data_IF_284565254127
#
_entry.id   IF_284565254127
#
_cell.length_a   1.000
_cell.length_b   1.000
_cell.length_c   1.000
_cell.angle_alpha   90.00
_cell.angle_beta   90.00
_cell.angle_gamma   90.00
#
_symmetry.space_group_name_H-M   'P 1'
#
loop_
_entity.id
_entity.type
_entity.pdbx_description
1 polymer ?
#
# COMPACT_ATOMS: atom_id res chain seq x y z
N UNK A 1 7.56 -17.71 36.05
CA UNK A 1 9.05 -17.13 36.25
C UNK A 1 9.42 -17.16 34.73
N UNK A 2 9.31 -18.10 33.86
CA UNK A 2 9.68 -18.10 32.52
C UNK A 2 8.87 -17.69 30.95
N UNK A 3 7.55 -17.30 31.47
CA UNK A 3 6.45 -16.62 31.02
C UNK A 3 6.76 -15.05 31.12
N UNK A 4 7.17 -14.61 32.10
CA UNK A 4 7.39 -13.31 32.56
C UNK A 4 8.43 -12.98 31.76
N UNK A 5 9.32 -13.41 31.60
CA UNK A 5 10.71 -12.85 30.86
C UNK A 5 10.36 -13.31 29.18
N UNK A 6 9.83 -13.86 28.74
CA UNK A 6 8.94 -14.07 27.28
C UNK A 6 8.35 -12.39 26.90
N UNK A 7 7.59 -11.83 27.80
CA UNK A 7 6.93 -11.01 28.00
C UNK A 7 7.84 -9.50 27.70
N UNK A 8 8.60 -9.40 28.51
CA UNK A 8 9.87 -8.76 28.78
C UNK A 8 10.98 -8.53 27.32
N UNK A 9 10.88 -9.42 27.21
CA UNK A 9 11.87 -9.56 25.93
C UNK A 9 10.65 -9.22 24.18
N UNK A 10 9.11 -8.97 24.32
CA UNK A 10 8.47 -8.27 23.27
C UNK A 10 8.17 -7.25 23.37
N UNK A 11 8.93 -6.35 24.98
CA UNK A 11 8.95 -5.06 24.82
C UNK A 11 9.96 -4.46 24.80
N UNK A 12 11.04 -5.47 24.75
CA UNK A 12 12.64 -4.55 24.67
C UNK A 12 12.81 -4.97 23.13
N UNK A 13 12.00 -5.93 21.99
CA UNK A 13 11.64 -5.47 20.52
C UNK A 13 11.30 -4.62 20.31
N UNK A 14 10.81 -3.69 20.60
CA UNK A 14 10.39 -2.37 20.17
C UNK A 14 9.68 -2.13 19.25
N UNK A 15 8.09 -3.02 19.60
CA UNK A 15 7.11 -2.97 18.45
C UNK A 15 6.58 -1.60 18.75
N UNK A 16 7.07 -0.81 17.52
CA UNK A 16 6.94 0.55 17.51
C UNK A 16 5.05 0.35 17.13
N UNK A 17 4.18 0.59 17.74
CA UNK A 17 3.12 0.78 17.47
C UNK A 17 2.50 1.93 17.05
N UNK A 18 3.12 2.12 15.77
CA UNK A 18 2.66 3.38 14.92
C UNK A 18 1.15 3.23 14.48
N UNK A 19 0.29 4.28 14.52
CA UNK A 19 -0.87 4.17 14.50
C UNK A 19 -1.43 4.22 12.61
N UNK A 20 -0.24 3.26 12.19
CA UNK A 20 -0.22 2.82 10.87
C UNK A 20 -1.83 2.43 10.55
N UNK A 21 -2.45 2.49 9.56
CA UNK A 21 -3.25 2.03 9.13
C UNK A 21 -2.61 0.34 8.86
N UNK A 22 -3.44 -0.97 9.09
CA UNK A 22 -2.60 -2.37 9.06
C UNK A 22 -1.92 -2.48 7.72
N UNK A 23 -1.04 -3.20 7.15
CA UNK A 23 -0.66 -3.22 5.99
C UNK A 23 -1.93 -3.94 5.02
N UNK A 24 -2.53 -3.60 4.03
CA UNK A 24 -3.71 -4.27 3.46
C UNK A 24 -3.47 -5.50 3.20
N UNK A 25 -4.78 -6.76 3.58
CA UNK A 25 -4.31 -7.76 3.22
C UNK A 25 -3.68 -9.08 2.32
N UNK A 26 -4.05 -8.06 1.24
CA UNK A 26 -4.00 -8.18 -0.06
C UNK A 26 -2.12 -7.30 -0.76
N UNK A 27 -2.02 -6.84 0.02
CA UNK A 27 -0.50 -5.92 0.20
C UNK A 27 0.61 -6.74 0.84
N UNK A 28 1.38 -6.10 0.41
CA UNK A 28 3.04 -6.39 0.99
C UNK A 28 3.59 -5.23 1.59
N UNK A 29 3.82 -5.28 2.73
CA UNK A 29 4.19 -3.92 3.36
C UNK A 29 5.99 -3.75 3.97
N UNK A 30 6.98 -2.78 3.47
CA UNK A 30 8.02 -3.68 3.67
C UNK A 30 8.44 -1.64 4.46
N UNK A 31 8.55 -1.47 5.22
CA UNK A 31 8.56 0.13 5.71
C UNK A 31 7.74 0.64 5.48
N UNK A 32 7.82 2.21 4.37
CA UNK A 32 7.36 3.26 3.81
C UNK A 32 6.61 2.25 2.60
N UNK A 33 7.02 1.37 1.92
CA UNK A 33 6.70 0.90 1.02
C UNK A 33 5.69 0.26 0.80
N UNK A 34 4.45 0.11 0.07
CA UNK A 34 2.79 -0.78 0.03
C UNK A 34 3.26 -1.63 -1.14
N UNK A 35 3.41 -2.78 -1.37
CA UNK A 35 3.67 -3.06 -2.71
C UNK A 35 2.04 -4.48 -2.92
N UNK A 36 1.08 -3.97 -4.06
CA UNK A 36 -0.14 -4.53 -4.26
C UNK A 36 0.22 -4.99 -5.76
N UNK A 37 1.24 -5.45 -6.18
CA UNK A 37 1.32 -5.80 -7.73
C UNK A 37 0.84 -7.09 -7.52
N UNK A 38 0.78 -7.18 -9.19
CA UNK A 38 0.65 -8.59 -9.37
C UNK A 38 -0.79 -9.27 -8.63
N UNK A 39 -1.79 -8.81 -8.46
CA UNK A 39 -2.89 -9.73 -7.51
C UNK A 39 -4.04 -9.32 -8.05
N UNK A 40 -4.24 -9.19 -9.55
CA UNK A 40 -5.32 -9.46 -9.96
C UNK A 40 -6.71 -8.43 -9.57
N UNK A 41 -5.91 -7.26 -9.04
CA UNK A 41 -6.94 -6.22 -8.51
C UNK A 41 -7.45 -5.40 -9.62
N UNK A 42 -9.07 -4.99 -9.37
CA UNK A 42 -9.83 -4.48 -9.87
C UNK A 42 -10.33 -3.13 -9.24
N UNK A 43 -10.25 -2.06 -9.94
CA UNK A 43 -11.18 -0.55 -9.18
C UNK A 43 -11.85 -1.03 -7.65
N UNK A 44 -12.61 -1.97 -7.96
CA UNK A 44 -13.60 -2.41 -6.51
C UNK A 44 -12.90 -2.93 -5.65
N UNK A 45 -11.68 -3.92 -6.22
CA UNK A 45 -10.89 -4.68 -4.58
C UNK A 45 -9.78 -3.95 -4.33
N UNK A 46 -9.94 -3.10 -5.06
CA UNK A 46 -8.45 -1.97 -4.35
C UNK A 46 -8.77 -1.64 -3.03
N UNK A 47 -7.82 -1.94 -1.43
CA UNK A 47 -8.09 -1.24 -0.24
C UNK A 47 -8.07 0.29 -0.73
N UNK A 48 -8.82 0.83 -0.09
CA UNK A 48 -9.15 2.62 0.13
C UNK A 48 -8.26 2.91 1.53
N UNK A 49 -7.98 2.08 2.54
CA UNK A 49 -6.82 2.53 3.20
C UNK A 49 -5.35 1.96 3.29
N UNK A 50 -4.74 3.21 3.64
CA UNK A 50 -3.03 1.98 3.41
C UNK A 50 -2.65 2.95 4.99
N UNK A 51 -1.41 2.56 5.04
CA UNK A 51 -0.33 2.96 6.23
C UNK A 51 0.16 4.85 5.64
N UNK A 52 -0.10 5.78 6.82
CA UNK A 52 0.00 7.06 6.72
C UNK A 52 0.86 7.48 6.14
N UNK A 53 2.05 6.68 6.46
CA UNK A 53 3.38 6.62 6.31
C UNK A 53 3.47 6.55 4.77
N UNK A 54 3.08 5.78 4.04
CA UNK A 54 3.25 5.34 2.91
C UNK A 54 3.85 6.02 1.82
N UNK A 55 5.22 5.91 1.39
CA UNK A 55 6.13 6.73 0.40
C UNK A 55 5.90 6.46 -0.89
N UNK A 56 5.83 4.67 -0.86
CA UNK A 56 6.03 4.40 -2.39
C UNK A 56 4.95 3.23 -2.73
N UNK A 57 4.17 3.88 -3.59
CA UNK A 57 2.62 2.49 -3.54
C UNK A 57 3.05 1.62 -4.79
N UNK A 58 2.79 0.50 -5.24
CA UNK A 58 3.11 -0.24 -6.04
C UNK A 58 1.33 -1.04 -6.45
N UNK A 59 1.16 -0.29 -7.43
CA UNK A 59 -0.26 -1.03 -8.24
C UNK A 59 -0.07 -1.95 -10.08
N UNK A 60 1.14 -1.99 -10.36
CA UNK A 60 1.61 -2.01 -11.79
C UNK A 60 1.27 -3.52 -11.78
N UNK A 61 0.71 -4.73 -12.93
CA UNK A 61 0.75 -5.97 -12.89
C UNK A 61 -0.75 -6.17 -12.81
N UNK A 62 -2.18 -5.23 -12.71
CA UNK A 62 -3.20 -5.76 -11.75
C UNK A 62 -3.72 -5.70 -13.28
N UNK A 63 -5.27 -5.44 -12.99
CA UNK A 63 -6.63 -5.24 -13.57
C UNK A 63 -7.36 -4.22 -13.62
N UNK A 64 -6.53 -3.11 -12.99
CA UNK A 64 -7.06 -1.56 -12.87
C UNK A 64 -7.82 -1.26 -14.31
N UNK A 65 -9.05 -0.84 -14.30
CA UNK A 65 -9.76 -0.05 -15.46
C UNK A 65 -9.64 1.70 -15.20
N UNK A 66 -9.35 1.84 -13.47
CA UNK A 66 -9.42 3.19 -12.95
C UNK A 66 -9.11 3.33 -11.66
N UNK A 67 -8.62 4.53 -11.26
CA UNK A 67 -8.09 4.39 -9.75
C UNK A 67 -9.17 5.39 -9.15
N UNK A 68 -9.90 4.70 -7.58
CA UNK A 68 -10.72 5.52 -7.03
C UNK A 68 -10.09 7.20 -6.82
N UNK A 69 -11.05 7.72 -7.13
CA UNK A 69 -10.44 9.51 -6.65
C UNK A 69 -10.23 9.96 -5.49
N UNK A 70 -10.76 8.82 -4.01
CA UNK A 70 -10.09 9.57 -2.89
C UNK A 70 -9.22 8.54 -2.09
N UNK A 71 -8.01 7.96 -3.21
CA UNK A 71 -7.05 6.78 -2.72
C UNK A 71 -6.18 7.59 -2.20
N UNK A 72 -5.39 8.85 -3.18
CA UNK A 72 -4.53 9.38 -2.96
C UNK A 72 -5.09 10.51 -1.80
N UNK A 73 -5.86 10.88 -1.57
CA UNK A 73 -5.81 11.74 -0.61
C UNK A 73 -5.60 11.23 0.97
N UNK A 74 -6.03 9.78 1.38
CA UNK A 74 -5.63 9.21 1.96
C UNK A 74 -3.94 9.27 2.41
N UNK A 75 -3.04 9.78 1.52
CA UNK A 75 -1.46 9.22 1.12
C UNK A 75 -0.98 10.33 1.13
N UNK A 76 -0.75 11.46 2.33
CA UNK A 76 -0.07 12.54 2.25
C UNK A 76 1.22 12.66 2.45
N UNK A 77 1.91 11.46 2.53
CA UNK A 77 3.70 11.05 2.63
C UNK A 77 3.86 10.47 1.26
N UNK A 78 2.98 10.27 0.14
CA UNK A 78 3.35 9.45 -0.98
C UNK A 78 4.02 9.87 -1.99
N UNK A 79 5.27 9.88 -2.32
CA UNK A 79 6.32 10.55 -3.23
C UNK A 79 6.11 10.05 -4.73
N UNK A 80 5.80 8.28 -4.50
CA UNK A 80 6.28 7.61 -5.84
C UNK A 80 4.89 6.58 -5.94
N UNK A 81 4.24 6.46 -6.69
CA UNK A 81 3.30 6.06 -7.40
C UNK A 81 3.80 5.47 -8.55
N UNK A 82 3.13 3.52 -8.79
CA UNK A 82 3.95 2.49 -9.83
C UNK A 82 2.45 1.59 -10.31
N UNK A 83 1.55 2.29 -11.07
CA UNK A 83 0.29 2.18 -11.16
C UNK A 83 0.42 1.54 -12.38
N UNK A 84 -1.00 0.94 -13.36
CA UNK A 84 -0.81 0.40 -14.80
C UNK A 84 -2.40 0.06 -15.22
N UNK A 85 -2.86 1.49 -15.77
CA UNK A 85 -4.32 1.25 -15.69
C UNK A 85 -4.93 1.56 -16.98
N UNK A 86 -5.65 0.26 -17.53
CA UNK A 86 -6.12 0.23 -18.94
C UNK A 86 -7.76 1.20 -18.82
N UNK A 87 -7.47 2.29 -19.82
CA UNK A 87 -8.46 3.36 -20.13
C UNK A 87 -8.62 2.66 -21.63
N UNK A 88 -9.98 2.20 -21.17
CA UNK A 88 -10.77 1.99 -22.57
C UNK A 88 -11.25 3.44 -22.96
N UNK A 89 -10.37 3.25 -24.38
CA UNK A 89 -10.42 3.11 -26.04
C UNK A 89 -9.62 3.71 -26.92
N UNK A 90 -8.02 3.72 -26.02
CA UNK A 90 -6.39 3.99 -26.73
C UNK A 90 -5.61 2.91 -25.79
N UNK A 91 -5.18 2.02 -26.12
CA UNK A 91 -3.90 1.25 -25.24
C UNK A 91 -2.96 2.22 -24.81
N UNK A 92 -3.60 3.42 -23.65
CA UNK A 92 -2.55 4.49 -22.51
C UNK A 92 -2.59 3.47 -21.58
N UNK A 93 -0.99 2.95 -21.57
CA UNK A 93 -0.74 2.38 -20.19
C UNK A 93 -0.07 3.78 -19.57
N UNK A 94 -1.08 4.01 -19.21
CA UNK A 94 -0.77 5.49 -18.00
C UNK A 94 0.12 4.70 -17.01
N UNK A 95 1.38 4.35 -17.24
CA UNK A 95 2.52 4.77 -16.12
C UNK A 95 2.62 5.81 -14.92
N UNK A 96 1.31 5.98 -13.80
CA UNK A 96 1.15 6.55 -13.15
C UNK A 96 2.35 6.99 -12.75
N UNK A 97 3.63 7.10 -12.84
CA UNK A 97 4.32 7.59 -11.90
C UNK A 97 4.27 8.99 -11.79
N UNK A 98 3.53 9.27 -10.57
CA UNK A 98 3.47 10.65 -9.56
C UNK A 98 4.99 10.49 -8.75
N UNK A 99 5.92 11.38 -9.56
CA UNK A 99 6.57 11.65 -9.11
C UNK A 99 6.59 13.30 -8.37
N UNK A 100 5.92 13.08 -6.76
CA UNK A 100 5.81 14.20 -5.45
C UNK A 100 7.10 14.78 -5.55
#
# INVERSE_FOLDING_TARGET
MKRLLLLSLLLLLGVRGQNLAPCPNLCSCRGSQVDCSGRSLTSSSLPTRFPDGTTELRLHNNLLTSLPNNLLDSLTSLRKMLSAVFLSDTSVYFSAFVDL
#
